data_IF_857609986895
#
_entry.id   IF_857609986895
#
_cell.length_a   1.000
_cell.length_b   1.000
_cell.length_c   1.000
_cell.angle_alpha   90.00
_cell.angle_beta   90.00
_cell.angle_gamma   90.00
#
_symmetry.space_group_name_H-M   'P 1'
#
loop_
_entity.id
_entity.type
_entity.pdbx_description
1 polymer ?
#
# COMPACT_ATOMS: atom_id res chain seq x y z
N UNK A 1 4.34 6.25 -1.49
CA UNK A 1 4.66 6.29 -3.23
C UNK A 1 3.48 6.01 -3.62
N UNK A 2 2.92 4.79 -3.54
CA UNK A 2 1.60 3.95 -4.24
C UNK A 2 0.74 5.11 -4.21
N UNK A 3 0.58 6.13 -3.79
CA UNK A 3 -0.87 7.33 -3.69
C UNK A 3 -0.61 8.06 -5.42
N UNK A 4 1.27 8.26 -5.25
CA UNK A 4 1.81 9.10 -6.14
C UNK A 4 2.02 8.54 -8.00
N UNK A 5 1.99 7.16 -7.41
CA UNK A 5 1.81 6.46 -9.01
C UNK A 5 0.15 6.55 -9.09
N UNK A 6 -0.35 6.21 -8.19
CA UNK A 6 -1.85 6.37 -9.18
C UNK A 6 -2.01 7.85 -9.41
N UNK A 7 -1.72 8.98 -8.83
CA UNK A 7 -1.67 9.98 -9.22
C UNK A 7 -1.46 10.66 -10.79
N UNK A 8 -0.17 9.89 -11.25
CA UNK A 8 0.90 9.77 -12.52
C UNK A 8 0.10 9.20 -13.63
N UNK A 9 -0.53 7.39 -13.01
CA UNK A 9 -1.23 6.83 -14.17
C UNK A 9 -3.15 7.94 -14.00
N UNK A 10 -3.32 8.10 -13.17
CA UNK A 10 -4.46 9.12 -13.60
C UNK A 10 -4.39 10.55 -14.84
N UNK A 11 -2.56 10.81 -14.53
CA UNK A 11 -2.55 12.20 -15.03
C UNK A 11 -2.48 13.34 -14.54
N UNK A 12 -3.35 13.43 -13.31
CA UNK A 12 -3.80 14.23 -12.51
C UNK A 12 -2.79 15.68 -11.99
N UNK A 13 -3.36 16.85 -12.11
CA UNK A 13 -1.97 17.66 -11.95
C UNK A 13 -1.69 17.21 -10.04
N UNK A 14 -0.60 17.65 -9.23
CA UNK A 14 -0.38 17.62 -7.95
C UNK A 14 0.79 18.19 -7.35
N UNK A 15 0.89 18.51 -6.39
CA UNK A 15 2.44 19.43 -5.43
C UNK A 15 2.57 18.01 -4.61
N UNK A 16 3.79 18.02 -4.71
CA UNK A 16 4.55 17.26 -3.48
C UNK A 16 5.02 18.07 -2.61
N UNK A 17 4.38 17.79 -1.33
CA UNK A 17 4.58 18.15 0.05
C UNK A 17 5.67 17.71 1.14
N UNK A 18 6.45 17.18 0.75
CA UNK A 18 7.47 16.72 1.81
C UNK A 18 7.42 16.42 3.03
N UNK A 19 7.39 15.34 4.20
CA UNK A 19 7.27 15.69 5.23
C UNK A 19 8.09 14.26 5.73
N UNK A 20 8.64 14.66 6.94
CA UNK A 20 9.34 13.33 7.54
C UNK A 20 8.37 12.63 8.43
N UNK A 21 8.61 11.06 8.11
CA UNK A 21 8.30 10.20 9.23
C UNK A 21 9.48 9.41 10.06
N UNK A 22 10.61 9.79 9.89
CA UNK A 22 11.63 9.58 11.39
C UNK A 22 10.76 9.58 12.33
N UNK A 23 11.20 8.16 13.37
CA UNK A 23 10.43 7.91 14.35
C UNK A 23 11.37 8.68 15.75
N UNK A 24 12.42 9.04 15.34
CA UNK A 24 13.02 10.19 16.68
C UNK A 24 13.14 11.85 16.45
N UNK A 25 12.24 12.23 15.18
CA UNK A 25 11.20 13.73 14.81
C UNK A 25 10.22 13.70 15.26
N UNK A 26 10.10 15.01 15.54
CA UNK A 26 8.43 15.00 16.21
C UNK A 26 7.61 15.56 14.82
N UNK A 27 6.54 15.05 14.56
CA UNK A 27 6.06 15.24 13.71
C UNK A 27 5.62 17.28 13.50
N UNK A 28 5.85 17.25 12.40
CA UNK A 28 5.32 18.94 12.23
C UNK A 28 4.20 19.51 12.27
N UNK A 29 3.88 20.25 13.04
CA UNK A 29 2.00 20.96 13.51
C UNK A 29 1.61 20.73 12.40
N UNK A 30 2.04 21.30 11.47
CA UNK A 30 1.30 20.94 10.08
C UNK A 30 0.70 19.89 9.31
N UNK A 31 1.54 19.44 9.73
CA UNK A 31 0.90 17.42 9.49
C UNK A 31 0.23 17.24 10.15
N UNK A 32 0.41 17.19 11.85
CA UNK A 32 -0.95 16.83 12.43
C UNK A 32 -1.76 17.48 12.57
N UNK A 33 -2.43 18.39 11.94
CA UNK A 33 -3.61 19.64 11.65
C UNK A 33 -4.19 18.75 10.12
N UNK A 34 -3.53 18.21 9.47
CA UNK A 34 -3.93 17.20 7.99
C UNK A 34 -4.03 15.66 8.69
N UNK A 35 -3.37 15.42 9.72
CA UNK A 35 -3.75 14.30 10.25
C UNK A 35 -3.14 13.60 11.30
N UNK A 36 -4.31 13.98 12.37
CA UNK A 36 -3.82 14.06 14.00
C UNK A 36 -2.97 12.54 14.14
N UNK A 37 -2.85 11.79 13.39
CA UNK A 37 -1.93 9.98 13.10
C UNK A 37 -0.62 10.38 12.86
N UNK A 38 -0.27 11.47 12.52
CA UNK A 38 1.53 11.83 11.69
C UNK A 38 1.62 11.06 10.90
N UNK A 39 0.70 10.13 9.94
CA UNK A 39 1.22 9.09 9.02
C UNK A 39 1.27 9.83 7.50
N UNK A 40 1.73 9.44 6.20
CA UNK A 40 1.16 9.37 5.27
C UNK A 40 1.25 8.10 4.60
N UNK A 41 0.12 8.26 3.35
CA UNK A 41 0.03 9.46 2.90
C UNK A 41 -0.86 10.44 3.31
N UNK A 42 -1.23 11.70 2.87
CA UNK A 42 -2.19 12.90 2.98
C UNK A 42 -2.82 13.09 1.53
N UNK A 43 -4.01 13.13 1.33
CA UNK A 43 -4.19 13.93 0.27
C UNK A 43 -5.16 14.96 0.41
N UNK A 44 -4.25 16.04 0.33
CA UNK A 44 -5.69 17.52 0.32
C UNK A 44 -5.97 17.64 -1.03
N UNK A 45 -7.81 18.36 -0.58
CA UNK A 45 -7.98 18.17 -2.15
C UNK A 45 -8.81 19.38 -1.64
N UNK A 46 -8.74 20.84 -2.19
CA UNK A 46 -9.71 21.87 -1.90
C UNK A 46 -8.89 22.04 -0.65
N UNK A 47 -9.82 22.85 0.01
CA UNK A 47 -10.09 22.89 1.59
C UNK A 47 -10.43 21.42 2.56
N UNK A 48 -9.89 20.04 2.19
CA UNK A 48 -10.30 18.76 3.05
C UNK A 48 -8.91 18.42 3.02
N UNK A 49 -8.45 17.55 3.97
CA UNK A 49 -7.34 16.27 3.94
C UNK A 49 -8.28 15.13 4.43
N UNK A 50 -7.80 14.39 3.62
CA UNK A 50 -7.95 12.48 3.37
C UNK A 50 -6.53 11.76 3.71
N UNK A 51 -6.65 11.07 4.90
CA UNK A 51 -5.40 10.12 4.93
C UNK A 51 -6.10 8.35 4.63
N UNK A 52 -5.71 7.44 4.89
CA UNK A 52 -5.45 6.30 4.70
C UNK A 52 -5.77 6.24 3.04
N UNK A 53 -4.71 4.90 2.96
CA UNK A 53 -4.09 4.83 0.94
C UNK A 53 -5.26 4.02 0.68
N UNK A 54 -5.46 3.28 1.41
CA UNK A 54 -7.05 2.52 0.86
C UNK A 54 -8.12 3.67 0.10
N UNK A 55 -8.82 4.59 1.02
CA UNK A 55 -9.70 5.83 0.88
C UNK A 55 -9.17 6.31 -0.02
N UNK A 56 -7.88 6.64 -0.12
CA UNK A 56 -7.40 7.75 -1.07
C UNK A 56 -7.64 7.05 -2.55
N UNK A 57 -6.96 6.01 -2.51
CA UNK A 57 -7.05 5.06 -3.80
C UNK A 57 -8.49 5.18 -4.17
N UNK A 58 -9.46 4.46 -3.62
CA UNK A 58 -10.67 4.38 -3.75
C UNK A 58 -11.15 6.02 -4.59
N UNK A 59 -11.32 6.94 -3.75
CA UNK A 59 -11.48 8.57 -3.46
C UNK A 59 -10.67 8.43 -5.14
N UNK A 60 -9.63 8.27 -5.67
CA UNK A 60 -8.93 9.11 -6.44
C UNK A 60 -9.50 8.69 -8.07
N UNK A 61 -9.73 7.71 -7.74
CA UNK A 61 -9.85 6.41 -8.82
C UNK A 61 -11.45 6.16 -9.62
N UNK A 62 -12.69 7.06 -7.89
CA UNK A 62 -13.76 7.12 -8.49
C UNK A 62 -14.15 8.54 -9.35
N UNK A 63 -13.44 9.73 -8.83
CA UNK A 63 -13.18 10.53 -9.96
C UNK A 63 -12.56 11.13 -11.23
N UNK A 64 -11.63 9.50 -11.10
CA UNK A 64 -10.32 9.98 -12.50
C UNK A 64 -11.67 8.28 -13.54
N UNK A 65 -12.80 8.09 -13.27
CA UNK A 65 -13.05 6.56 -14.20
C UNK A 65 -12.60 6.24 -15.49
N UNK A 66 -12.26 7.62 -16.03
CA UNK A 66 -11.70 7.35 -17.48
C UNK A 66 -9.99 7.02 -17.38
N UNK A 67 -9.72 6.93 -16.35
CA UNK A 67 -8.07 6.61 -16.37
C UNK A 67 -7.98 4.91 -15.93
N UNK A 68 -9.58 4.21 -16.07
CA UNK A 68 -10.07 2.92 -15.60
C UNK A 68 -9.27 1.99 -14.65
N UNK A 69 -8.63 2.82 -13.79
CA UNK A 69 -7.83 2.11 -12.50
C UNK A 69 -8.76 1.61 -11.56
N UNK A 70 -9.81 1.40 -11.67
CA UNK A 70 -11.04 0.90 -10.52
C UNK A 70 -11.94 0.31 -11.54
N UNK A 71 -12.64 -0.98 -10.83
CA UNK A 71 -14.24 -1.10 -11.87
C UNK A 71 -15.41 -0.03 -11.13
N UNK A 72 -16.35 -0.31 -11.92
CA UNK A 72 -17.25 0.76 -11.66
C UNK A 72 -17.90 0.55 -10.66
N UNK A 73 -19.12 1.52 -10.06
CA UNK A 73 -19.68 1.24 -8.93
C UNK A 73 -20.44 -0.48 -8.97
N UNK A 74 -21.17 -0.07 -10.65
CA UNK A 74 -21.93 -1.30 -11.11
C UNK A 74 -21.45 -2.33 -11.55
N UNK A 75 -20.25 -2.66 -11.37
CA UNK A 75 -19.36 -3.71 -12.32
C UNK A 75 -19.03 -4.61 -10.92
N UNK A 76 -19.36 -6.07 -11.70
CA UNK A 76 -19.12 -7.23 -10.65
C UNK A 76 -18.00 -7.07 -10.08
N UNK A 77 -16.36 -6.98 -10.63
CA UNK A 77 -15.48 -7.29 -9.77
C UNK A 77 -15.11 -5.71 -8.75
N UNK A 78 -16.61 -4.90 -8.58
CA UNK A 78 -16.25 -3.77 -7.49
C UNK A 78 -16.28 -4.45 -6.11
N UNK A 79 -17.18 -5.48 -5.86
CA UNK A 79 -16.45 -5.83 -4.64
C UNK A 79 -15.19 -6.29 -4.32
N UNK A 80 -14.88 -7.37 -5.07
CA UNK A 80 -13.34 -8.02 -4.97
C UNK A 80 -12.21 -6.82 -5.04
N UNK A 81 -12.45 -5.73 -5.74
CA UNK A 81 -11.46 -4.75 -5.60
C UNK A 81 -11.67 -4.13 -4.36
N UNK A 82 -12.73 -3.54 -3.72
CA UNK A 82 -13.01 -2.69 -2.36
C UNK A 82 -12.58 -4.17 -1.30
N UNK A 83 -12.74 -4.95 -1.47
CA UNK A 83 -12.59 -6.16 -0.55
C UNK A 83 -10.82 -6.47 -0.18
N UNK A 84 -10.21 -6.14 -1.37
CA UNK A 84 -8.70 -5.82 -1.88
C UNK A 84 -8.07 -5.35 -1.24
N UNK A 85 -7.79 -4.07 -1.08
CA UNK A 85 -7.71 -2.31 -0.96
C UNK A 85 -7.71 -2.69 0.72
N UNK A 86 -8.78 -3.13 1.26
CA UNK A 86 -9.28 -2.98 2.80
C UNK A 86 -8.36 -4.65 3.30
N UNK A 87 -8.22 -5.16 2.69
CA UNK A 87 -7.20 -6.26 3.10
C UNK A 87 -5.63 -6.10 3.01
N UNK A 88 -5.95 -4.99 1.83
CA UNK A 88 -4.15 -4.58 1.80
C UNK A 88 -3.90 -3.62 3.17
N UNK A 89 -5.11 -2.71 3.69
CA UNK A 89 -4.89 -1.63 4.36
C UNK A 89 -4.55 -2.37 6.01
N UNK A 90 -6.04 -3.09 6.07
CA UNK A 90 -6.11 -3.61 7.36
C UNK A 90 -4.87 -5.27 7.96
N UNK A 91 -4.94 -5.46 6.79
CA UNK A 91 -3.68 -6.77 7.28
C UNK A 91 -2.74 -6.83 6.71
N UNK A 92 -2.48 -6.83 5.41
CA UNK A 92 -0.90 -6.68 5.16
C UNK A 92 -0.07 -5.68 5.62
N UNK A 93 -0.72 -4.17 5.67
CA UNK A 93 0.31 -3.28 6.38
C UNK A 93 -0.07 -3.16 7.96
N UNK A 94 -0.66 -3.88 8.51
CA UNK A 94 -0.80 -4.26 9.83
C UNK A 94 0.26 -5.10 10.27
N UNK A 95 0.69 -5.99 9.67
CA UNK A 95 1.34 -7.24 9.69
C UNK A 95 2.80 -6.51 9.60
N UNK A 96 3.33 -5.95 8.76
CA UNK A 96 4.19 -4.77 8.66
C UNK A 96 4.41 -3.75 9.78
N UNK A 97 3.41 -3.04 10.23
CA UNK A 97 3.66 -2.21 11.52
C UNK A 97 4.01 -3.54 12.62
N UNK A 98 3.64 -4.17 12.88
CA UNK A 98 3.86 -5.39 13.92
C UNK A 98 5.64 -5.39 13.74
N UNK A 99 6.08 -5.38 12.77
CA UNK A 99 7.27 -6.01 12.18
C UNK A 99 8.48 -5.04 12.25
N UNK A 100 7.91 -3.41 11.90
CA UNK A 100 9.17 -2.45 11.58
C UNK A 100 8.50 -1.95 12.71
N UNK A 101 7.75 -1.61 13.63
CA UNK A 101 7.71 -0.81 15.21
C UNK A 101 6.85 -2.23 16.05
N UNK A 102 7.84 -2.93 16.85
CA UNK A 102 7.50 -3.96 17.51
C UNK A 102 6.60 -3.10 18.66
N UNK A 103 7.94 -1.83 19.08
CA UNK A 103 7.84 -1.52 20.65
C UNK A 103 6.29 -0.84 20.83
N UNK A 104 5.66 -0.75 19.63
CA UNK A 104 3.90 -0.16 19.70
C UNK A 104 3.55 -1.52 19.98
N UNK A 105 3.46 -2.53 20.06
CA UNK A 105 2.89 -3.63 20.18
C UNK A 105 3.43 -4.83 21.27
N UNK A 106 4.42 -3.93 21.89
CA UNK A 106 5.19 -5.34 23.20
C UNK A 106 5.27 -4.43 24.49
N UNK A 107 4.89 -5.18 25.72
CA UNK A 107 4.44 -4.40 26.87
C UNK A 107 5.61 -4.22 27.36
N UNK A 108 7.27 -4.49 26.81
CA UNK A 108 8.41 -4.03 27.63
C UNK A 108 9.15 -4.54 26.13
N UNK A 109 10.32 -3.49 26.33
CA UNK A 109 11.61 -3.79 25.47
C UNK A 109 11.89 -5.39 25.13
N UNK A 110 11.95 -6.09 26.42
CA UNK A 110 12.13 -7.51 25.97
C UNK A 110 11.33 -7.93 25.09
N UNK A 111 9.87 -7.35 25.08
CA UNK A 111 8.62 -8.58 24.50
C UNK A 111 9.06 -8.37 22.74
N UNK A 112 9.46 -6.92 22.73
CA UNK A 112 9.43 -6.52 21.16
C UNK A 112 10.23 -7.81 19.85
N UNK A 113 11.41 -8.33 20.08
CA UNK A 113 11.46 -9.49 19.45
C UNK A 113 10.47 -10.58 19.15
N UNK A 114 9.46 -10.53 20.16
CA UNK A 114 8.62 -11.89 19.70
C UNK A 114 6.84 -10.70 18.76
N UNK A 115 6.84 -9.75 19.13
CA UNK A 115 6.02 -8.62 18.35
C UNK A 115 6.48 -9.04 16.81
N UNK A 116 8.07 -8.66 16.99
CA UNK A 116 8.38 -8.87 15.45
C UNK A 116 8.21 -10.00 14.24
N UNK A 117 8.76 -11.40 15.43
CA UNK A 117 8.17 -12.60 14.73
C UNK A 117 6.94 -12.86 14.77
N UNK A 118 5.81 -12.46 15.32
CA UNK A 118 4.49 -12.51 15.08
C UNK A 118 3.97 -11.47 13.99
N UNK A 119 4.32 -10.71 13.47
CA UNK A 119 4.42 -9.62 12.32
C UNK A 119 4.76 -10.38 11.31
N UNK A 120 6.51 -11.13 11.37
CA UNK A 120 6.99 -11.52 9.86
C UNK A 120 5.95 -12.89 9.76
N UNK A 121 5.53 -13.55 10.87
CA UNK A 121 4.45 -14.44 10.52
C UNK A 121 3.39 -14.52 9.51
N UNK A 122 2.75 -13.35 10.23
CA UNK A 122 1.75 -12.56 9.83
C UNK A 122 1.70 -12.07 8.28
N UNK A 123 2.92 -11.87 8.08
CA UNK A 123 3.34 -11.16 6.61
C UNK A 123 3.26 -12.53 5.59
N UNK A 124 4.23 -14.34 5.96
CA UNK A 124 3.99 -14.76 5.43
C UNK A 124 2.86 -15.41 5.13
N UNK A 125 1.66 -15.36 6.19
CA UNK A 125 0.09 -15.55 5.80
C UNK A 125 -0.34 -15.00 5.00
N UNK A 126 -0.19 -13.85 4.90
CA UNK A 126 -1.06 -12.54 4.39
C UNK A 126 -0.83 -12.79 2.78
N UNK A 127 0.62 -12.64 2.81
CA UNK A 127 1.36 -12.61 1.62
C UNK A 127 0.69 -13.78 0.34
N UNK A 128 0.34 -15.24 1.30
CA UNK A 128 0.05 -16.20 0.80
C UNK A 128 -1.08 -16.20 0.31
N UNK A 129 -1.99 -15.87 1.62
CA UNK A 129 -3.35 -15.72 0.99
C UNK A 129 -3.59 -14.74 -0.35
N UNK A 130 -3.06 -13.70 -0.75
CA UNK A 130 -2.50 -12.78 -1.62
C UNK A 130 -2.33 -13.69 -2.74
N UNK A 131 -1.48 -14.01 -3.04
CA UNK A 131 -0.52 -15.32 -4.43
C UNK A 131 -1.50 -16.24 -4.18
N UNK A 132 -2.33 -16.78 -3.66
CA UNK A 132 -3.68 -17.82 -4.06
C UNK A 132 -4.25 -17.28 -4.74
N UNK A 133 -4.86 -16.21 -4.40
CA UNK A 133 -6.05 -15.40 -4.99
C UNK A 133 -5.96 -15.09 -6.51
N UNK A 134 -4.41 -14.71 -6.50
CA UNK A 134 -4.40 -13.80 -7.74
C UNK A 134 -4.33 -15.51 -8.89
N UNK A 135 -4.21 -16.45 -8.54
CA UNK A 135 -3.55 -17.85 -9.32
C UNK A 135 -2.67 -17.03 -10.29
N UNK A 136 -3.34 -17.70 -11.63
CA UNK A 136 -3.18 -18.16 -12.80
C UNK A 136 -3.43 -16.56 -13.35
N UNK A 137 -3.74 -15.74 -12.87
CA UNK A 137 -4.36 -14.40 -13.23
C UNK A 137 -3.08 -13.21 -13.56
N UNK A 138 -3.36 -12.22 -14.90
CA UNK A 138 -1.95 -11.31 -15.06
C UNK A 138 -2.04 -10.29 -14.14
N UNK A 139 -3.60 -9.71 -13.40
CA UNK A 139 -3.55 -8.76 -12.54
C UNK A 139 -4.23 -9.87 -11.23
N UNK A 140 -4.70 -8.80 -10.17
CA UNK A 140 -4.99 -8.85 -9.01
C UNK A 140 -6.33 -9.39 -9.16
N UNK A 141 -7.10 -8.51 -10.09
CA UNK A 141 -8.70 -8.75 -10.18
C UNK A 141 -8.89 -9.26 -11.19
N UNK A 142 -7.69 -9.97 -11.90
CA UNK A 142 -7.84 -11.25 -13.40
C UNK A 142 -7.22 -10.57 -14.69
N UNK A 143 -7.78 -10.18 -15.54
CA UNK A 143 -7.42 -9.49 -16.81
C UNK A 143 -6.94 -8.07 -16.99
N UNK A 144 -7.23 -7.23 -16.15
CA UNK A 144 -7.29 -6.05 -16.31
C UNK A 144 -6.50 -4.89 -15.04
N UNK A 145 -5.67 -4.54 -15.21
CA UNK A 145 -5.02 -3.63 -14.45
C UNK A 145 -5.64 -3.01 -13.88
N UNK A 146 -4.86 -2.43 -12.99
CA UNK A 146 -5.88 -1.58 -11.99
C UNK A 146 -4.81 -0.86 -10.40
N UNK A 147 -5.73 0.20 -9.56
CA UNK A 147 -4.97 0.25 -8.76
C UNK A 147 -4.50 -0.45 -7.47
N UNK A 148 -5.10 -1.67 -6.97
CA UNK A 148 -4.92 -2.62 -6.49
C UNK A 148 -3.72 -3.36 -6.80
N UNK A 149 -3.09 -3.72 -7.88
CA UNK A 149 -1.69 -3.93 -8.80
C UNK A 149 -0.58 -2.67 -8.10
N UNK A 150 -1.15 -1.57 -8.54
CA UNK A 150 -0.11 0.00 -7.21
C UNK A 150 0.21 -0.53 -6.52
N UNK A 151 -1.21 -0.59 -5.47
CA UNK A 151 -0.67 -1.14 -4.04
C UNK A 151 -0.25 -2.32 -3.94
N UNK A 152 -0.66 -3.24 -4.08
CA UNK A 152 0.47 -4.85 -4.29
C UNK A 152 1.94 -4.49 -4.10
N UNK A 153 2.57 -3.51 -5.13
CA UNK A 153 3.87 -3.40 -5.98
C UNK A 153 4.27 -2.33 -5.10
N UNK A 154 3.29 -1.34 -4.06
CA UNK A 154 4.33 -0.45 -3.12
C UNK A 154 4.41 -1.47 -1.93
N UNK A 155 3.65 -2.61 -1.67
CA UNK A 155 3.79 -3.40 -0.54
C UNK A 155 4.61 -4.04 -0.41
N UNK A 156 4.85 -4.96 -1.59
CA UNK A 156 6.24 -5.51 -2.09
C UNK A 156 7.59 -5.17 -2.12
N UNK A 157 7.54 -3.78 -2.46
CA UNK A 157 9.21 -2.88 -1.93
C UNK A 157 9.10 -2.67 -0.68
N UNK A 158 7.92 -2.76 0.52
CA UNK A 158 8.23 -2.95 2.09
C UNK A 158 9.05 -4.41 2.60
N UNK A 159 9.30 -5.46 1.53
CA UNK A 159 9.72 -6.64 2.18
C UNK A 159 11.31 -6.29 2.37
N UNK A 160 11.87 -7.11 3.36
CA UNK A 160 13.13 -6.80 3.67
C UNK A 160 13.81 -7.90 4.56
N UNK A 161 14.05 -9.07 3.84
CA UNK A 161 14.70 -10.36 4.06
C UNK A 161 16.10 -10.34 5.41
N UNK A 162 16.32 -9.43 5.72
CA UNK A 162 17.67 -9.12 6.73
C UNK A 162 16.40 -8.74 7.72
N UNK A 163 14.95 -8.21 7.94
CA UNK A 163 14.68 -8.19 9.10
C UNK A 163 13.70 -9.39 9.54
N UNK A 164 13.93 -10.89 8.46
CA UNK A 164 13.08 -11.94 8.47
C UNK A 164 11.84 -11.57 8.20
N UNK A 165 11.55 -10.70 7.37
CA UNK A 165 10.33 -10.99 6.00
C UNK A 165 10.47 -11.91 5.55
N UNK A 166 9.41 -12.36 5.07
CA UNK A 166 9.42 -13.64 3.96
C UNK A 166 9.88 -13.19 2.13
N UNK A 167 10.57 -13.75 1.56
CA UNK A 167 11.40 -13.41 0.28
C UNK A 167 9.78 -12.70 -0.66
N UNK A 168 9.59 -11.86 -1.58
CA UNK A 168 8.91 -11.99 -2.71
C UNK A 168 8.63 -13.18 -3.93
N UNK A 169 10.09 -13.97 -3.74
CA UNK A 169 10.05 -15.23 -4.63
C UNK A 169 9.73 -16.72 -4.34
N UNK A 170 8.97 -16.43 -2.54
CA UNK A 170 7.91 -17.42 -2.08
C UNK A 170 6.57 -16.97 -2.50
N UNK A 171 6.25 -16.33 -3.28
CA UNK A 171 4.83 -15.64 -3.52
C UNK A 171 4.97 -15.58 -5.45
N UNK A 172 5.22 -16.20 -6.42
CA UNK A 172 5.16 -16.38 -7.74
C UNK A 172 4.04 -15.75 -8.69
N UNK A 173 2.96 -15.83 -7.88
CA UNK A 173 1.73 -14.89 -8.52
C UNK A 173 1.86 -13.12 -7.89
N UNK A 174 2.41 -13.27 -6.85
CA UNK A 174 2.45 -11.87 -6.17
C UNK A 174 3.46 -11.44 -7.34
N UNK A 175 4.79 -12.17 -7.26
CA UNK A 175 6.34 -11.40 -8.20
C UNK A 175 6.19 -11.10 -9.34
N UNK A 176 5.27 -12.06 -9.95
CA UNK A 176 4.84 -11.67 -11.36
C UNK A 176 3.85 -10.82 -11.68
N UNK A 177 3.15 -9.97 -10.88
CA UNK A 177 2.11 -8.77 -10.90
C UNK A 177 2.95 -7.78 -10.09
N UNK A 178 3.94 -7.78 -9.24
CA UNK A 178 4.65 -6.85 -8.87
C UNK A 178 5.75 -6.65 -10.25
N UNK A 179 6.19 -7.40 -11.04
CA UNK A 179 7.40 -7.22 -12.25
C UNK A 179 6.81 -7.08 -13.35
N UNK A 180 5.41 -7.04 -13.50
CA UNK A 180 4.54 -5.95 -14.68
C UNK A 180 3.96 -4.58 -14.08
N UNK A 181 4.04 -4.47 -13.13
CA UNK A 181 4.13 -3.17 -12.48
C UNK A 181 5.78 -2.66 -12.44
N UNK A 182 6.49 -3.01 -12.18
CA UNK A 182 7.55 -1.90 -12.29
C UNK A 182 8.19 -0.90 -13.28
N UNK A 183 8.11 -1.58 -14.65
CA UNK A 183 8.52 -1.07 -15.76
C UNK A 183 7.13 0.09 -16.46
N UNK A 184 5.94 -0.01 -15.66
CA UNK A 184 5.61 1.31 -15.83
C UNK A 184 5.82 2.68 -15.57
N UNK A 185 6.01 3.74 -16.41
CA UNK A 185 6.35 5.06 -16.67
C UNK A 185 5.68 5.73 -14.90
N UNK A 186 4.78 5.20 -14.83
CA UNK A 186 4.45 6.46 -13.33
C UNK A 186 5.08 5.62 -12.61
N UNK A 187 5.11 4.41 -12.02
CA UNK A 187 6.18 3.66 -11.18
C UNK A 187 7.70 4.22 -11.57
N UNK A 188 8.24 4.05 -12.50
CA UNK A 188 9.88 4.85 -12.81
C UNK A 188 9.66 6.19 -12.34
N UNK A 189 9.23 7.79 -12.70
CA UNK A 189 8.57 8.12 -12.14
C UNK A 189 8.87 8.80 -10.72
N UNK A 190 8.46 7.68 -10.11
CA UNK A 190 7.98 7.53 -8.85
C UNK A 190 9.11 7.22 -7.94
N UNK A 191 9.65 6.12 -7.90
CA UNK A 191 10.83 5.37 -7.58
C UNK A 191 12.14 5.51 -8.04
N UNK A 192 12.51 6.03 -8.71
CA UNK A 192 13.74 6.39 -9.52
C UNK A 192 14.19 8.08 -9.19
N UNK A 193 13.22 8.59 -8.65
CA UNK A 193 13.40 10.07 -8.22
C UNK A 193 13.11 10.28 -7.28
#
# INVERSE_FOLDING_TARGET
MGTRVILEEIGAPYELIQTTIAMDEPRPPEQLKLNPNGWVPVLVWGDKAMYECAAITVFLCDRHPEAQLAPSVDDAERSRYLQTLVYFSSSVQNAFQLSYYPDRFADTPADEPSAQRRGNRRLQETWKVINDQIGDNKWVLGGRFSAVDIYLFMLTTWLQTSRGHPSVDEFPNVKRVADAVLPRQSVQLVYQN
#
